data_IF_080954286208
#
_entry.id   IF_080954286208
#
_cell.length_a   1.000
_cell.length_b   1.000
_cell.length_c   1.000
_cell.angle_alpha   90.00
_cell.angle_beta   90.00
_cell.angle_gamma   90.00
#
_symmetry.space_group_name_H-M   'P 1'
#
loop_
_entity.id
_entity.type
_entity.pdbx_description
1 polymer ?
#
# COMPACT_ATOMS: atom_id res chain seq x y z
N UNK A 1 -0.06 -2.08 17.27
CA UNK A 1 0.82 -1.81 16.17
C UNK A 1 0.84 -2.84 15.13
N UNK A 2 0.47 -2.18 13.89
CA UNK A 2 0.82 -3.66 12.93
C UNK A 2 1.76 -3.55 12.48
N UNK A 3 2.25 -5.19 12.29
CA UNK A 3 3.98 -5.20 12.22
C UNK A 3 3.99 -4.28 10.64
N UNK A 4 5.20 -4.05 10.29
CA UNK A 4 5.68 -3.52 8.98
C UNK A 4 5.69 -4.20 7.63
N UNK A 5 4.55 -3.62 6.78
CA UNK A 5 4.58 -4.00 5.76
C UNK A 5 3.78 -5.28 5.52
N UNK A 6 3.23 -5.57 6.71
CA UNK A 6 1.97 -6.86 7.01
C UNK A 6 0.87 -6.45 6.08
N UNK A 7 -0.04 -7.16 5.94
CA UNK A 7 -1.46 -6.69 5.38
C UNK A 7 -1.84 -5.43 5.62
N UNK A 8 -2.62 -6.00 7.01
CA UNK A 8 -2.85 -5.02 8.39
C UNK A 8 -2.63 -3.76 8.14
N UNK A 9 -0.95 -3.16 8.19
CA UNK A 9 -0.10 -1.73 8.09
C UNK A 9 -0.72 -1.72 6.81
N UNK A 10 -0.52 -2.14 5.39
CA UNK A 10 -0.92 -1.19 4.39
C UNK A 10 -2.45 -1.00 4.11
N UNK A 11 -3.23 -1.62 4.81
CA UNK A 11 -4.91 -1.63 5.17
C UNK A 11 -4.73 -0.02 5.83
N UNK A 12 -4.35 0.40 6.70
CA UNK A 12 -4.42 1.22 8.01
C UNK A 12 -4.08 2.43 6.95
N UNK A 13 -2.91 2.58 6.39
CA UNK A 13 -2.41 3.32 5.68
C UNK A 13 -3.07 4.22 4.21
N UNK A 14 -3.58 2.67 3.64
CA UNK A 14 -4.62 3.02 2.35
C UNK A 14 -5.89 4.21 2.58
N UNK A 15 -6.90 3.43 4.11
CA UNK A 15 -7.50 4.08 4.57
C UNK A 15 -7.27 5.70 4.90
N UNK A 16 -5.81 6.18 5.69
CA UNK A 16 -5.04 7.23 6.01
C UNK A 16 -5.18 8.07 4.84
N UNK A 17 -4.62 7.64 3.68
CA UNK A 17 -4.38 8.33 2.69
C UNK A 17 -5.62 8.64 1.81
N UNK A 18 -6.25 7.46 1.79
CA UNK A 18 -8.00 8.20 1.18
C UNK A 18 -8.25 9.41 2.30
N UNK A 19 -8.49 9.02 3.22
CA UNK A 19 -9.46 10.27 4.37
C UNK A 19 -8.48 11.57 4.22
N UNK A 20 -6.91 11.50 3.74
CA UNK A 20 -6.28 12.79 3.56
C UNK A 20 -6.52 13.68 2.06
N UNK A 21 -6.70 12.47 1.11
CA UNK A 21 -6.94 13.23 0.34
C UNK A 21 -8.46 13.30 -0.32
N UNK A 22 -9.40 12.59 0.59
CA UNK A 22 -10.87 12.94 0.06
C UNK A 22 -11.46 14.05 -0.59
N UNK A 23 -10.88 15.22 -0.78
CA UNK A 23 -11.31 16.41 -0.88
C UNK A 23 -10.82 16.56 -2.28
N UNK A 24 -9.46 15.89 -2.95
CA UNK A 24 -9.08 16.32 -3.99
C UNK A 24 -9.14 14.69 -4.91
N UNK A 25 -9.23 13.76 -4.83
CA UNK A 25 -9.02 12.45 -5.18
C UNK A 25 -9.91 11.89 -4.76
N UNK A 26 -10.62 10.85 -5.71
CA UNK A 26 -11.76 9.69 -5.62
C UNK A 26 -10.87 8.57 -4.94
N UNK A 27 -11.82 7.51 -3.99
CA UNK A 27 -10.81 6.62 -3.22
C UNK A 27 -10.24 6.29 -4.24
N UNK A 28 -10.23 5.88 -5.60
CA UNK A 28 -9.68 4.64 -6.76
C UNK A 28 -8.70 5.32 -6.74
N UNK A 29 -8.47 6.57 -7.10
CA UNK A 29 -7.25 7.52 -7.56
C UNK A 29 -6.09 7.80 -6.30
N UNK A 30 -7.03 8.09 -4.98
CA UNK A 30 -5.89 7.81 -3.98
C UNK A 30 -5.63 6.50 -4.07
N UNK A 31 -5.80 5.46 -3.79
CA UNK A 31 -6.05 4.36 -3.83
C UNK A 31 -4.12 3.82 -4.65
N UNK A 32 -4.87 4.15 -6.14
CA UNK A 32 -3.38 4.03 -7.34
C UNK A 32 -2.67 4.72 -6.41
N UNK A 33 -2.64 5.91 -6.41
CA UNK A 33 -1.48 7.00 -6.29
C UNK A 33 -0.91 6.00 -5.37
N UNK A 34 -1.11 6.04 -3.73
CA UNK A 34 -0.06 5.03 -3.02
C UNK A 34 0.42 3.90 -3.06
N UNK A 35 -0.39 3.25 -4.18
CA UNK A 35 -0.49 1.68 -4.42
C UNK A 35 0.91 1.84 -5.57
N UNK A 36 1.25 3.04 -6.00
CA UNK A 36 1.93 3.15 -7.28
C UNK A 36 3.75 3.88 -6.50
N UNK A 37 3.54 4.90 -5.54
CA UNK A 37 4.13 5.43 -4.29
C UNK A 37 4.86 3.87 -4.03
N UNK A 38 4.18 3.12 -3.11
CA UNK A 38 4.87 2.51 -2.49
C UNK A 38 5.83 1.22 -3.55
N UNK A 39 5.08 0.72 -4.49
CA UNK A 39 5.77 0.22 -5.47
C UNK A 39 7.06 0.45 -5.66
N UNK A 40 6.89 1.77 -6.07
CA UNK A 40 7.93 2.91 -6.57
C UNK A 40 9.45 2.85 -5.68
N UNK A 41 8.99 2.46 -4.62
CA UNK A 41 9.59 2.70 -3.26
C UNK A 41 10.38 1.12 -2.63
N UNK A 42 9.56 0.44 -2.76
CA UNK A 42 9.51 -1.15 -2.46
C UNK A 42 11.24 -1.82 -3.33
N UNK A 43 10.91 -1.24 -4.98
CA UNK A 43 11.29 -1.79 -5.97
C UNK A 43 13.01 -1.05 -6.12
N UNK A 44 13.07 0.25 -5.72
CA UNK A 44 13.49 0.77 -5.80
C UNK A 44 15.06 0.88 -4.04
N UNK A 45 14.44 -0.13 -3.39
CA UNK A 45 15.08 -0.50 -2.17
C UNK A 45 16.12 -1.55 -2.55
N UNK A 46 17.33 -1.40 -2.73
CA UNK A 46 18.44 -2.13 -2.76
C UNK A 46 18.90 -2.98 -1.62
N UNK A 47 18.42 -2.20 -0.22
CA UNK A 47 18.84 -3.15 0.57
C UNK A 47 18.10 -4.60 1.27
N UNK A 48 16.79 -5.22 0.89
CA UNK A 48 16.12 -5.94 0.81
C UNK A 48 16.58 -6.96 0.03
N UNK A 49 16.07 -8.58 0.19
CA UNK A 49 15.98 -9.27 -0.73
C UNK A 49 14.82 -9.38 -1.49
N UNK A 50 15.32 -9.52 -2.96
CA UNK A 50 14.52 -9.75 -4.15
C UNK A 50 13.19 -10.25 -3.31
N UNK A 51 13.11 -11.61 -2.33
CA UNK A 51 12.07 -12.62 -1.68
C UNK A 51 11.10 -11.42 -0.81
N UNK A 52 11.88 -10.73 -0.15
CA UNK A 52 11.93 -9.95 1.06
C UNK A 52 10.37 -9.17 -0.04
N UNK A 53 11.13 -7.83 -0.91
CA UNK A 53 10.46 -7.20 -1.57
C UNK A 53 9.51 -7.76 -2.40
N UNK A 54 9.55 -9.15 -2.46
CA UNK A 54 8.19 -9.92 -3.39
C UNK A 54 7.10 -10.19 -2.44
N UNK A 55 6.81 -10.25 -1.44
CA UNK A 55 6.37 -10.59 0.11
C UNK A 55 5.42 -9.43 0.33
N UNK A 56 6.53 -7.82 0.45
CA UNK A 56 6.31 -7.15 0.49
C UNK A 56 5.03 -6.16 -0.52
N UNK A 57 5.38 -7.34 -1.96
CA UNK A 57 4.18 -6.33 -2.56
C UNK A 57 2.79 -7.27 -2.48
N UNK A 58 3.01 -8.41 -2.42
CA UNK A 58 1.91 -9.54 -2.25
C UNK A 58 0.78 -8.80 -1.19
N UNK A 59 1.68 -8.19 0.02
CA UNK A 59 1.07 -8.21 1.18
C UNK A 59 0.06 -6.15 0.66
N UNK A 60 0.96 -5.77 -0.02
CA UNK A 60 -0.02 -4.30 -0.78
C UNK A 60 -0.88 -4.70 -1.63
N UNK A 61 -1.11 -5.95 -2.56
CA UNK A 61 -2.13 -6.09 -3.44
C UNK A 61 -2.92 -6.89 -2.89
N UNK A 62 -2.84 -7.26 -1.55
CA UNK A 62 -4.01 -7.94 -0.68
C UNK A 62 -4.86 -6.95 -0.08
N UNK A 63 -4.22 -6.00 0.33
CA UNK A 63 -4.26 -4.92 1.25
C UNK A 63 -5.87 -3.88 0.14
N UNK A 64 -4.60 -3.70 -0.98
CA UNK A 64 -5.31 -3.11 -2.01
C UNK A 64 -7.03 -3.50 -2.18
N UNK A 65 -6.76 -5.04 -2.40
CA UNK A 65 -7.82 -5.62 -2.82
C UNK A 65 -9.28 -5.56 -1.99
N UNK A 66 -8.49 -5.70 -0.62
CA UNK A 66 -9.41 -5.65 0.74
C UNK A 66 -10.03 -4.60 0.78
N UNK A 67 -9.22 -3.18 0.62
CA UNK A 67 -9.60 -1.83 0.98
C UNK A 67 -10.59 -1.68 -0.36
N UNK A 68 -10.45 -1.72 -1.30
CA UNK A 68 -11.31 -1.77 -3.19
C UNK A 68 -12.97 -2.16 -2.12
N UNK A 69 -13.27 -3.30 -1.68
CA UNK A 69 -14.20 -3.90 -2.04
C UNK A 69 -14.78 -4.45 -0.05
N UNK A 70 -14.33 -3.55 0.68
CA UNK A 70 -14.25 -2.45 1.71
C UNK A 70 -15.25 -1.53 1.52
#
# INVERSE_FOLDING_TARGET
MAEQFSVAFFEENFKQYIERNKDVFTKSHAMNAYYRSIVGTLINDHLNKNAEIVRRIRNLETAYTNVKNS
#
